data_IF_133863828686
#
_entry.id   IF_133863828686
#
_cell.length_a   1.000
_cell.length_b   1.000
_cell.length_c   1.000
_cell.angle_alpha   90.00
_cell.angle_beta   90.00
_cell.angle_gamma   90.00
#
_symmetry.space_group_name_H-M   'P 1'
#
loop_
_entity.id
_entity.type
_entity.pdbx_description
1 polymer ?
#
# COMPACT_ATOMS: atom_id res chain seq x y z
N UNK A 1 -8.90 32.86 4.67
CA UNK A 1 -7.27 33.31 4.92
C UNK A 1 -7.28 31.62 6.25
N UNK A 2 -5.97 30.86 5.19
CA UNK A 2 -5.95 29.63 6.56
C UNK A 2 -5.49 30.27 7.32
N UNK A 3 -6.05 29.51 8.81
CA UNK A 3 -5.52 29.31 10.10
C UNK A 3 -4.24 29.27 10.24
N UNK A 4 -2.91 30.05 10.06
CA UNK A 4 -1.82 29.61 10.78
C UNK A 4 -0.90 28.66 9.87
N UNK A 5 0.12 29.75 9.22
CA UNK A 5 1.26 28.87 8.29
C UNK A 5 2.03 27.35 8.74
N UNK A 6 2.08 27.25 10.11
CA UNK A 6 2.26 25.80 11.10
C UNK A 6 1.05 24.89 9.95
N UNK A 7 -0.42 24.54 10.02
CA UNK A 7 -1.26 23.85 9.21
C UNK A 7 -1.04 23.96 7.97
N UNK A 8 -0.87 24.89 7.04
CA UNK A 8 -0.33 24.78 5.72
C UNK A 8 1.15 23.73 5.83
N UNK A 9 1.73 23.78 6.75
CA UNK A 9 3.22 23.49 6.81
C UNK A 9 2.92 22.05 6.90
N UNK A 10 2.69 21.50 7.76
CA UNK A 10 1.76 20.08 8.29
C UNK A 10 1.10 19.41 7.12
N UNK A 11 0.15 19.97 6.56
CA UNK A 11 -0.83 19.37 5.16
C UNK A 11 0.06 19.13 4.19
N UNK A 12 1.31 20.04 4.25
CA UNK A 12 2.47 19.66 2.60
C UNK A 12 2.68 19.02 3.23
N UNK A 13 3.84 18.45 4.39
CA UNK A 13 4.26 17.76 4.98
C UNK A 13 4.27 16.18 5.23
N UNK A 14 2.48 16.26 5.15
CA UNK A 14 1.91 14.95 5.15
C UNK A 14 1.48 14.76 3.71
N UNK A 15 0.97 15.48 2.83
CA UNK A 15 1.38 15.10 1.64
C UNK A 15 2.25 14.48 1.28
N UNK A 16 3.58 15.32 1.12
CA UNK A 16 4.99 14.71 0.55
C UNK A 16 5.07 13.26 1.59
N UNK A 17 4.96 13.19 2.26
CA UNK A 17 5.26 11.67 3.52
C UNK A 17 4.30 10.75 3.82
N UNK A 18 3.20 11.06 3.66
CA UNK A 18 1.93 9.79 3.61
C UNK A 18 1.76 9.46 2.28
N UNK A 19 1.29 10.39 1.33
CA UNK A 19 0.71 10.21 0.30
C UNK A 19 1.48 10.09 -1.20
N UNK A 20 2.74 11.07 -1.06
CA UNK A 20 3.20 11.12 -2.66
C UNK A 20 4.83 10.96 -2.17
N UNK A 21 5.66 10.31 -2.09
CA UNK A 21 7.20 10.33 -1.40
C UNK A 21 7.58 8.98 -0.60
N UNK A 22 6.51 8.55 -0.11
CA UNK A 22 7.09 7.29 0.99
C UNK A 22 8.06 6.57 0.03
N UNK A 23 7.89 6.22 -0.79
CA UNK A 23 8.75 4.57 -1.56
C UNK A 23 10.06 5.30 -1.92
N UNK A 24 9.82 6.79 -2.36
CA UNK A 24 10.72 7.34 -3.50
C UNK A 24 12.21 7.95 -2.21
N UNK A 25 11.52 8.21 -0.85
CA UNK A 25 12.50 8.78 0.25
C UNK A 25 12.58 8.04 1.26
N UNK A 26 12.02 6.66 1.03
CA UNK A 26 12.67 5.34 1.81
C UNK A 26 12.11 5.73 3.24
N UNK A 27 10.93 6.35 3.37
CA UNK A 27 9.82 6.72 4.64
C UNK A 27 9.21 5.67 4.82
N UNK A 28 9.18 5.43 5.90
CA UNK A 28 8.23 4.53 6.57
C UNK A 28 6.72 5.46 6.80
N UNK A 29 5.63 5.15 6.12
CA UNK A 29 4.90 5.84 6.64
C UNK A 29 4.47 6.26 8.56
N UNK A 30 4.57 4.45 8.91
CA UNK A 30 3.91 3.93 10.29
C UNK A 30 4.89 5.12 10.97
N UNK A 31 6.17 4.80 11.13
CA UNK A 31 7.39 5.57 11.99
C UNK A 31 7.39 6.80 11.56
N UNK A 32 6.68 7.62 10.28
CA UNK A 32 6.10 8.96 10.36
C UNK A 32 5.05 9.26 11.18
N UNK A 33 4.25 8.80 11.13
CA UNK A 33 3.19 8.89 12.09
C UNK A 33 1.93 8.99 11.38
N UNK A 34 1.70 9.00 9.87
CA UNK A 34 0.75 8.82 8.91
C UNK A 34 -0.34 7.89 9.49
N UNK A 35 -1.70 8.50 9.39
CA UNK A 35 -2.88 7.95 10.01
C UNK A 35 -3.68 7.06 9.41
N UNK A 36 -3.18 5.73 9.95
CA UNK A 36 -4.24 4.26 8.71
C UNK A 36 -5.74 4.84 8.90
N UNK A 37 -5.94 5.80 7.31
CA UNK A 37 -7.10 6.61 6.86
C UNK A 37 -8.33 5.47 6.96
N UNK A 38 -8.03 4.24 6.57
CA UNK A 38 -9.03 3.53 6.20
C UNK A 38 -9.33 1.73 6.87
N UNK A 39 -7.90 1.99 8.17
CA UNK A 39 -8.18 0.64 9.38
C UNK A 39 -9.57 0.70 10.00
N UNK A 40 -9.52 -0.15 10.95
CA UNK A 40 -10.94 -0.36 11.55
C UNK A 40 -12.15 -0.49 10.90
N UNK A 41 -12.53 -0.94 9.61
CA UNK A 41 -13.59 -1.38 9.20
C UNK A 41 -14.50 -2.87 9.65
N UNK A 42 -13.27 -3.66 10.25
CA UNK A 42 -13.44 -5.02 10.47
C UNK A 42 -13.31 -5.59 9.22
N UNK A 43 -13.10 -5.59 8.22
CA UNK A 43 -12.78 -6.11 6.74
C UNK A 43 -12.18 -5.79 5.84
N UNK A 44 -11.16 -6.68 5.90
CA UNK A 44 -9.81 -6.56 5.05
C UNK A 44 -9.94 -6.06 3.74
N UNK A 45 -10.79 -6.17 2.74
CA UNK A 45 -11.16 -5.67 1.66
C UNK A 45 -11.61 -4.95 1.42
N UNK A 46 -12.53 -4.31 2.50
CA UNK A 46 -13.13 -2.93 2.39
C UNK A 46 -12.31 -2.11 2.88
N UNK A 47 -11.41 -2.06 3.69
CA UNK A 47 -10.20 -1.32 3.77
C UNK A 47 -9.11 -1.43 2.86
N UNK A 48 -9.30 -2.06 2.05
CA UNK A 48 -8.28 -2.14 0.61
C UNK A 48 -8.77 -1.53 0.17
N UNK A 49 -9.78 -1.20 -0.39
CA UNK A 49 -10.74 -0.74 -1.58
C UNK A 49 -10.83 0.98 -0.89
N UNK A 50 -10.82 0.79 0.07
CA UNK A 50 -10.51 2.66 0.95
C UNK A 50 -9.03 3.23 0.68
N UNK A 51 -8.03 2.08 0.76
CA UNK A 51 -6.45 2.69 0.55
C UNK A 51 -6.32 2.95 -0.75
N UNK A 52 -6.61 2.15 -1.30
CA UNK A 52 -6.20 2.13 -3.28
C UNK A 52 -7.22 3.24 -3.97
N UNK A 53 -8.31 3.67 -3.12
CA UNK A 53 -9.43 4.31 -3.58
C UNK A 53 -9.13 5.92 -3.82
N UNK A 54 -10.28 6.25 -4.71
CA UNK A 54 -9.81 7.73 -5.24
C UNK A 54 -9.57 8.77 -3.51
N UNK A 55 -8.77 9.23 -3.45
CA UNK A 55 -8.16 9.45 -2.50
C UNK A 55 -7.62 8.90 -1.59
N UNK A 56 -7.14 7.97 -0.87
CA UNK A 56 -6.98 6.99 -0.67
C UNK A 56 -5.37 6.95 -0.52
N UNK A 57 -4.64 7.01 0.16
CA UNK A 57 -3.10 6.63 0.64
C UNK A 57 -1.99 5.54 0.16
N UNK A 58 -2.76 4.89 -0.80
CA UNK A 58 -1.86 3.40 -1.60
C UNK A 58 -2.58 3.80 -3.31
N UNK A 59 -3.36 4.97 -3.24
CA UNK A 59 -3.85 4.81 -5.06
C UNK A 59 -2.08 5.22 -5.89
N UNK A 60 -2.21 6.36 -5.29
CA UNK A 60 -0.37 6.08 -6.25
C UNK A 60 0.75 5.25 -6.49
N UNK A 61 0.68 4.27 -5.34
CA UNK A 61 0.94 3.12 -5.53
C UNK A 61 0.40 2.19 -6.18
N UNK A 62 -0.84 1.71 -6.20
CA UNK A 62 -2.00 1.66 -7.34
C UNK A 62 -1.77 1.61 -8.87
N UNK A 63 -1.65 3.39 -8.74
CA UNK A 63 -1.59 3.59 -10.05
C UNK A 63 -0.03 3.11 -10.80
N UNK A 64 1.26 3.22 -10.18
CA UNK A 64 2.77 2.90 -10.26
C UNK A 64 2.14 1.26 -10.96
N UNK A 65 1.62 0.81 -9.82
CA UNK A 65 1.91 -1.16 -10.11
C UNK A 65 0.73 -1.16 -11.65
N UNK A 66 -0.43 -0.39 -11.70
CA UNK A 66 -1.52 -0.57 -12.71
C UNK A 66 -0.56 -0.39 -14.18
N UNK A 67 0.59 0.72 -13.52
CA UNK A 67 1.46 1.28 -15.02
C UNK A 67 2.51 -0.06 -15.31
N UNK A 68 2.86 -0.94 -14.74
CA UNK A 68 3.68 -1.89 -14.99
C UNK A 68 3.05 -3.38 -15.17
N UNK A 69 3.41 -3.57 -16.48
CA UNK A 69 2.32 -5.12 -16.69
C UNK A 69 2.97 -6.07 -15.91
N UNK A 70 4.06 -6.03 -15.73
CA UNK A 70 4.41 -6.91 -14.66
C UNK A 70 4.23 -7.26 -13.07
N UNK A 71 3.88 -6.51 -12.85
CA UNK A 71 3.03 -5.77 -11.13
C UNK A 71 1.06 -6.57 -11.47
N UNK A 72 1.01 -5.77 -12.78
CA UNK A 72 -0.20 -6.32 -12.91
C UNK A 72 -0.43 -7.99 -13.11
N UNK A 73 0.17 -8.89 -14.05
CA UNK A 73 0.73 -9.90 -14.04
C UNK A 73 1.21 -10.52 -12.70
N UNK A 74 1.57 -10.32 -12.09
CA UNK A 74 2.11 -10.92 -10.73
C UNK A 74 0.59 -10.64 -9.59
N UNK A 75 -0.07 -9.34 -9.59
CA UNK A 75 -1.47 -9.56 -9.27
C UNK A 75 -1.93 -10.39 -9.22
N UNK A 76 -2.81 -10.63 -10.58
CA UNK A 76 -3.16 -11.75 -11.07
C UNK A 76 -2.69 -13.14 -10.85
N UNK A 77 -1.87 -13.49 -10.91
CA UNK A 77 -0.95 -14.91 -10.79
C UNK A 77 -1.30 -15.31 -9.16
N UNK A 78 -0.80 -14.15 -8.04
CA UNK A 78 -1.39 -14.71 -6.80
C UNK A 78 -2.57 -14.37 -6.84
N UNK A 79 -3.65 -14.06 -6.81
CA UNK A 79 -5.04 -14.09 -7.41
C UNK A 79 -5.45 -15.45 -7.51
N UNK A 80 -5.04 -16.19 -8.44
CA UNK A 80 -5.27 -17.42 -9.05
C UNK A 80 -4.86 -18.81 -8.25
N UNK A 81 -3.59 -18.33 -6.78
CA UNK A 81 -2.89 -19.22 -6.26
C UNK A 81 -4.09 -19.58 -5.49
N UNK A 82 -4.24 -21.14 -5.05
CA UNK A 82 -5.03 -21.48 -4.21
C UNK A 82 -4.48 -20.72 -2.69
N UNK A 83 -5.63 -20.84 -1.61
CA UNK A 83 -5.35 -19.90 -0.62
C UNK A 83 -4.27 -21.02 0.42
N UNK A 84 -3.05 -20.13 0.61
CA UNK A 84 -1.99 -20.93 1.21
C UNK A 84 -0.75 -21.57 0.89
N UNK A 85 -1.55 -21.81 -0.92
CA UNK A 85 -0.07 -22.65 -1.98
C UNK A 85 1.16 -21.53 -2.18
N UNK A 86 2.08 -21.65 -1.12
CA UNK A 86 3.23 -20.92 -0.87
C UNK A 86 4.18 -21.42 -2.34
N UNK A 87 3.95 -22.40 -3.17
CA UNK A 87 4.65 -23.01 -4.02
C UNK A 87 4.26 -21.93 -5.24
N UNK A 88 2.70 -22.13 -4.98
CA UNK A 88 1.97 -21.31 -6.43
C UNK A 88 2.81 -19.84 -6.59
N UNK A 89 2.71 -19.08 -4.75
CA UNK A 89 3.09 -17.77 -4.66
C UNK A 89 4.53 -17.74 -5.55
N UNK A 90 5.38 -18.63 -5.27
CA UNK A 90 6.89 -18.38 -5.08
C UNK A 90 7.07 -18.74 -6.78
N UNK A 91 6.29 -19.93 -7.65
CA UNK A 91 6.51 -19.37 -9.06
C UNK A 91 6.17 -18.16 -9.35
N UNK A 92 4.95 -17.44 -8.85
CA UNK A 92 4.08 -16.42 -9.44
C UNK A 92 5.52 -15.11 -9.11
N UNK A 93 5.93 -15.24 -8.29
CA UNK A 93 7.57 -14.13 -7.89
C UNK A 93 8.26 -14.53 -8.78
N UNK A 94 8.80 -15.61 -9.13
CA UNK A 94 9.78 -16.43 -10.35
C UNK A 94 9.43 -15.26 -11.85
N UNK A 95 8.14 -15.78 -12.16
CA UNK A 95 7.62 -15.59 -13.35
C UNK A 95 7.59 -14.02 -13.68
N UNK A 96 7.69 -13.42 -12.38
CA UNK A 96 6.65 -11.85 -12.88
C UNK A 96 8.37 -10.91 -11.72
N UNK A 97 9.03 -11.59 -11.70
CA UNK A 97 10.48 -10.84 -10.88
C UNK A 97 10.36 -9.32 -11.57
N UNK A 98 10.20 -8.60 -11.98
CA UNK A 98 10.09 -7.02 -12.43
C UNK A 98 9.18 -6.34 -11.85
N UNK A 99 7.85 -6.71 -11.70
CA UNK A 99 6.42 -6.48 -10.81
C UNK A 99 6.69 -6.65 -9.54
N UNK A 100 8.07 -6.73 -8.92
CA UNK A 100 7.39 -7.20 -7.01
C UNK A 100 8.06 -6.36 -6.66
N UNK A 101 8.40 -4.90 -6.71
CA UNK A 101 9.34 -3.97 -6.23
C UNK A 101 7.57 -3.05 -6.06
N UNK A 102 6.75 -2.93 -7.48
CA UNK A 102 5.53 -2.17 -7.38
C UNK A 102 4.51 -2.88 -6.24
N UNK A 103 4.25 -4.33 -6.83
CA UNK A 103 3.33 -5.04 -6.03
C UNK A 103 3.66 -5.32 -4.86
N UNK A 104 5.21 -5.03 -4.11
CA UNK A 104 5.40 -5.54 -2.35
C UNK A 104 5.23 -3.54 -1.88
N UNK A 105 5.21 -3.14 -2.95
CA UNK A 105 4.95 -1.36 -2.15
C UNK A 105 3.58 -1.22 -2.24
N UNK A 106 2.81 -1.56 -3.37
CA UNK A 106 1.30 -1.59 -2.78
C UNK A 106 0.90 -1.88 -1.60
N UNK A 107 1.38 -3.92 -1.65
CA UNK A 107 1.01 -4.25 -0.53
C UNK A 107 1.31 -3.90 0.64
N UNK A 108 2.73 -3.20 1.12
CA UNK A 108 2.50 -2.85 2.06
C UNK A 108 1.77 -1.58 2.30
N UNK A 109 1.59 -0.73 1.47
CA UNK A 109 1.03 -0.02 1.99
C UNK A 109 -0.48 -0.33 2.08
N UNK A 110 -0.83 -0.74 1.39
CA UNK A 110 -2.80 -1.56 1.99
C UNK A 110 -2.67 -2.16 2.94
N UNK A 111 -1.52 -2.92 3.22
CA UNK A 111 -2.16 -4.47 4.37
C UNK A 111 -1.63 -3.84 5.51
N UNK A 112 -0.60 -3.32 5.48
CA UNK A 112 0.66 -2.86 6.33
C UNK A 112 0.44 -1.37 6.90
N UNK A 113 0.11 -0.56 6.16
CA UNK A 113 0.21 0.93 6.60
C UNK A 113 -1.37 1.08 6.89
N UNK A 114 -2.32 1.10 6.01
CA UNK A 114 -3.65 1.41 5.74
C UNK A 114 -4.52 0.51 6.45
N UNK A 115 -4.13 -0.86 6.57
CA UNK A 115 -5.15 -1.90 7.00
C UNK A 115 -4.92 -2.68 8.17
N UNK A 116 -4.08 -2.36 8.78
CA UNK A 116 -2.92 -3.10 9.45
C UNK A 116 -3.80 -3.86 10.85
N UNK A 117 -5.03 -3.40 11.42
CA UNK A 117 -6.13 -3.86 12.69
C UNK A 117 -7.06 -4.86 11.47
N UNK A 118 -7.15 -4.52 10.28
CA UNK A 118 -8.36 -5.24 9.51
C UNK A 118 -7.46 -6.52 8.57
N UNK A 119 -6.43 -6.38 8.17
CA UNK A 119 -5.67 -7.54 7.42
C UNK A 119 -4.53 -8.11 7.58
N UNK A 120 -3.74 -7.35 8.62
CA UNK A 120 -2.48 -8.01 9.17
C UNK A 120 -2.34 -8.45 10.23
N UNK A 121 -3.73 -8.17 11.05
CA UNK A 121 -3.42 -9.13 12.44
C UNK A 121 -2.28 -8.69 13.66
N UNK A 122 -1.34 -7.90 12.98
CA UNK A 122 -0.18 -7.70 13.64
C UNK A 122 1.13 -8.36 13.58
N UNK A 123 1.29 -9.22 12.16
CA UNK A 123 2.26 -9.67 11.75
C UNK A 123 3.23 -8.67 11.47
N UNK A 124 3.73 -9.32 11.39
CA UNK A 124 5.23 -8.28 10.49
C UNK A 124 5.36 -8.32 9.19
N UNK A 125 5.60 -6.63 8.82
CA UNK A 125 5.27 -6.71 6.95
C UNK A 125 7.15 -6.20 6.73
N UNK A 126 7.10 -7.19 5.30
CA UNK A 126 8.47 -6.99 5.07
C UNK A 126 9.06 -5.68 4.55
#
# INVERSE_FOLDING_TARGET
MSPNGVNDYIALTDCLFCQECTGSCGVDKMAYGCPASCDGANDCDTCIQCSIGAGGLCADDLAICSANPECVALSNCYGACPAGDQMCNDMCAQMHVAGIADYNALAICAVCQECKGDCNQGMACP
#
